data_IF_779192426015
#
_entry.id   IF_779192426015
#
_cell.length_a   1.000
_cell.length_b   1.000
_cell.length_c   1.000
_cell.angle_alpha   90.00
_cell.angle_beta   90.00
_cell.angle_gamma   90.00
#
_symmetry.space_group_name_H-M   'P 1'
#
loop_
_entity.id
_entity.type
_entity.pdbx_description
1 polymer ?
#
# COMPACT_ATOMS: atom_id res chain seq x y z
N UNK A 1 11.15 43.38 1.04
CA UNK A 1 10.30 42.98 0.03
C UNK A 1 11.14 41.69 -0.97
N UNK A 2 11.43 40.51 -0.23
CA UNK A 2 11.26 39.62 -0.27
C UNK A 2 11.74 38.80 -2.06
N UNK A 3 12.72 37.61 -1.66
CA UNK A 3 12.41 36.39 -1.29
C UNK A 3 13.64 35.72 -0.97
N UNK A 4 14.13 35.52 0.02
CA UNK A 4 15.16 34.30 0.25
C UNK A 4 14.02 32.79 0.67
N UNK A 5 13.74 32.02 -0.93
CA UNK A 5 13.91 30.86 -1.17
C UNK A 5 14.24 29.68 -0.41
N UNK A 6 14.14 29.83 1.23
CA UNK A 6 14.24 28.72 2.08
C UNK A 6 14.56 27.44 1.92
N UNK A 7 15.39 26.64 1.54
CA UNK A 7 15.90 25.43 1.40
C UNK A 7 15.28 24.70 1.71
N UNK A 8 13.99 24.48 2.40
CA UNK A 8 13.99 23.20 3.58
C UNK A 8 14.45 22.12 3.43
N UNK A 9 15.18 21.40 4.10
CA UNK A 9 16.35 20.30 4.16
C UNK A 9 15.13 18.89 4.53
N UNK A 10 15.07 18.50 3.48
CA UNK A 10 14.30 16.93 4.22
C UNK A 10 15.05 15.67 4.76
N UNK A 11 14.43 15.07 5.75
CA UNK A 11 14.99 13.98 6.45
C UNK A 11 14.80 13.18 5.07
N UNK A 12 16.16 12.32 5.14
CA UNK A 12 16.25 10.63 4.30
C UNK A 12 15.34 9.66 4.37
N UNK A 13 14.99 9.76 5.88
CA UNK A 13 13.95 8.39 6.08
C UNK A 13 12.68 8.91 6.16
N UNK A 14 12.19 10.18 6.70
CA UNK A 14 10.83 9.94 6.60
C UNK A 14 9.88 11.32 5.72
N UNK A 15 10.83 11.87 4.90
CA UNK A 15 10.67 12.86 4.15
C UNK A 15 10.10 14.11 4.55
N UNK A 16 10.48 14.65 5.90
CA UNK A 16 9.79 15.48 6.58
C UNK A 16 10.49 16.75 6.40
N UNK A 17 10.62 17.79 6.32
CA UNK A 17 11.00 19.06 5.43
C UNK A 17 11.10 20.21 7.12
N UNK A 18 12.70 20.94 6.83
CA UNK A 18 13.07 21.19 8.57
C UNK A 18 13.82 22.61 7.94
N UNK A 19 13.49 23.93 8.80
CA UNK A 19 13.93 25.08 8.13
C UNK A 19 15.77 24.83 8.61
N UNK A 20 16.17 24.50 9.15
CA UNK A 20 17.68 24.43 9.40
C UNK A 20 18.40 22.57 9.68
N UNK A 21 19.62 22.64 8.98
CA UNK A 21 20.11 21.39 9.20
C UNK A 21 20.37 20.59 10.79
N UNK A 22 20.39 22.11 11.48
CA UNK A 22 20.29 21.44 13.14
C UNK A 22 18.88 20.83 13.30
N UNK A 23 18.02 21.10 13.24
CA UNK A 23 16.73 21.02 13.06
C UNK A 23 16.64 19.12 12.57
N UNK A 24 16.74 19.25 11.63
CA UNK A 24 16.95 17.78 10.70
C UNK A 24 17.67 17.00 11.68
N UNK A 25 18.98 17.27 11.86
CA UNK A 25 19.57 16.44 12.42
C UNK A 25 19.69 16.05 14.03
N UNK A 26 18.81 17.32 14.84
CA UNK A 26 17.86 16.63 15.92
C UNK A 26 16.70 15.78 15.82
N UNK A 27 16.08 16.29 14.80
CA UNK A 27 15.30 15.18 14.22
C UNK A 27 15.42 13.55 13.90
N UNK A 28 16.81 13.11 13.13
CA UNK A 28 17.03 12.15 13.08
C UNK A 28 17.22 11.48 14.40
N UNK A 29 18.03 12.19 15.22
CA UNK A 29 18.13 11.35 16.60
C UNK A 29 16.69 10.81 17.55
N UNK A 30 15.46 11.45 16.54
CA UNK A 30 14.12 10.25 16.76
C UNK A 30 13.74 9.41 16.36
N UNK A 31 14.58 9.06 15.10
CA UNK A 31 14.85 7.80 14.26
C UNK A 31 15.52 6.55 15.58
N UNK A 32 16.64 7.00 16.11
CA UNK A 32 17.70 6.38 16.96
C UNK A 32 16.83 5.64 18.22
N UNK A 33 15.18 5.55 17.96
CA UNK A 33 14.55 5.13 19.34
C UNK A 33 13.69 4.04 18.97
N UNK A 34 13.86 3.28 19.97
CA UNK A 34 13.09 2.01 19.74
C UNK A 34 11.57 1.64 19.51
N UNK A 35 10.69 2.54 20.15
CA UNK A 35 9.56 2.61 19.76
C UNK A 35 8.80 3.58 18.78
N UNK A 36 8.88 3.22 17.21
CA UNK A 36 8.13 3.90 16.67
C UNK A 36 7.02 4.07 16.90
N UNK A 37 5.83 5.21 16.24
CA UNK A 37 4.12 4.74 16.37
C UNK A 37 4.39 4.96 14.89
N UNK A 38 3.70 4.21 14.59
CA UNK A 38 3.00 3.53 12.82
C UNK A 38 2.01 4.98 12.55
N UNK A 39 1.29 5.49 13.19
CA UNK A 39 0.42 6.20 12.76
C UNK A 39 1.04 7.56 12.54
N UNK A 40 1.98 8.04 12.77
CA UNK A 40 3.05 8.98 12.39
C UNK A 40 4.32 9.13 12.41
N UNK A 41 4.87 8.06 12.69
CA UNK A 41 6.48 7.63 12.58
C UNK A 41 7.33 8.44 13.57
N UNK A 42 6.18 9.39 14.71
CA UNK A 42 7.38 9.34 15.85
C UNK A 42 8.27 8.29 16.81
N UNK A 43 8.90 8.38 16.83
CA UNK A 43 9.63 7.43 18.06
C UNK A 43 9.67 7.52 19.35
N UNK A 44 9.77 7.29 19.89
CA UNK A 44 9.91 7.15 21.86
C UNK A 44 10.59 6.64 22.35
N UNK A 45 11.95 6.66 23.20
CA UNK A 45 12.50 6.09 24.01
C UNK A 45 11.88 4.53 24.96
N UNK A 46 10.72 4.67 24.74
CA UNK A 46 9.99 3.30 25.98
C UNK A 46 9.25 3.76 25.63
N UNK A 47 8.24 2.24 25.17
CA UNK A 47 7.22 1.53 25.07
C UNK A 47 5.66 2.39 25.93
N UNK A 48 5.66 2.51 26.94
CA UNK A 48 5.38 3.57 27.57
C UNK A 48 4.83 4.74 27.20
N UNK A 49 5.80 5.29 27.07
CA UNK A 49 5.81 6.98 25.61
C UNK A 49 5.08 6.50 24.82
N UNK A 50 5.32 5.29 24.07
CA UNK A 50 4.48 5.33 22.82
C UNK A 50 3.11 5.05 22.87
N UNK A 51 3.25 4.15 24.37
CA UNK A 51 1.48 3.84 24.31
C UNK A 51 0.52 4.75 24.48
N UNK A 52 1.18 6.26 25.10
CA UNK A 52 0.55 7.17 25.61
C UNK A 52 0.33 8.18 24.48
N UNK A 53 1.18 8.11 23.68
CA UNK A 53 0.91 8.92 22.15
C UNK A 53 -0.19 8.28 21.41
N UNK A 54 0.07 7.10 21.37
CA UNK A 54 -1.16 6.06 20.43
C UNK A 54 -2.58 6.99 20.79
N UNK A 55 -3.10 7.31 21.81
CA UNK A 55 -4.29 7.89 21.77
C UNK A 55 -4.98 9.41 21.84
N UNK A 56 -3.48 9.98 20.98
CA UNK A 56 -3.90 11.13 20.36
C UNK A 56 -4.63 11.10 18.95
N UNK A 57 -4.36 9.65 17.93
CA UNK A 57 -4.58 9.55 16.75
C UNK A 57 -6.12 8.77 16.43
N UNK A 58 -6.69 8.45 17.66
CA UNK A 58 -8.07 8.18 17.70
C UNK A 58 -9.21 8.89 17.93
N UNK A 59 -8.67 10.38 16.50
CA UNK A 59 -9.83 11.39 16.77
C UNK A 59 -10.46 11.94 18.27
N UNK A 60 -9.82 13.34 18.88
CA UNK A 60 -10.77 13.66 19.72
C UNK A 60 -11.06 14.71 19.19
N UNK A 61 -12.52 14.05 19.24
CA UNK A 61 -13.27 15.55 18.61
C UNK A 61 -13.35 17.24 19.42
N UNK A 62 -13.95 18.03 19.21
CA UNK A 62 -13.53 19.55 19.36
C UNK A 62 -13.94 19.50 20.94
N UNK A 63 -14.36 18.46 21.06
CA UNK A 63 -14.39 18.77 23.17
C UNK A 63 -13.37 17.43 23.96
N UNK A 64 -12.47 17.03 22.99
CA UNK A 64 -11.11 16.37 23.20
C UNK A 64 -10.47 16.33 24.35
N UNK A 65 -11.35 16.18 25.35
CA UNK A 65 -10.98 16.46 26.91
C UNK A 65 -11.46 15.29 27.77
N UNK A 66 -10.35 14.02 27.82
CA UNK A 66 -10.04 12.83 28.23
C UNK A 66 -10.46 13.17 30.22
N UNK A 67 -10.35 14.13 30.22
CA UNK A 67 -10.02 14.02 31.79
C UNK A 67 -10.26 15.68 32.01
N UNK A 68 -12.03 15.63 32.69
CA UNK A 68 -12.05 17.09 33.19
C UNK A 68 -11.63 17.34 34.68
N UNK A 69 -11.69 18.42 35.09
CA UNK A 69 -12.10 18.82 36.51
C UNK A 69 -13.53 18.43 37.12
N UNK A 70 -13.61 17.80 37.88
CA UNK A 70 -15.24 17.95 38.76
C UNK A 70 -15.49 18.34 40.05
N UNK A 71 -14.24 19.42 40.02
CA UNK A 71 -14.81 20.51 41.47
C UNK A 71 -15.96 21.48 40.73
N UNK A 72 -16.55 21.98 41.60
CA UNK A 72 -18.33 22.37 40.92
C UNK A 72 -17.40 24.04 40.68
N UNK A 73 -18.23 24.47 39.36
CA UNK A 73 -17.55 25.78 39.06
C UNK A 73 -16.51 25.80 38.43
N UNK A 74 -15.43 24.42 37.88
CA UNK A 74 -14.35 24.85 37.58
C UNK A 74 -14.57 24.06 35.98
N UNK A 75 -14.03 25.24 35.11
CA UNK A 75 -14.18 25.08 33.58
C UNK A 75 -13.03 24.61 33.25
N UNK A 76 -11.86 23.78 34.00
CA UNK A 76 -11.32 23.04 33.38
C UNK A 76 -12.00 21.50 32.46
N UNK A 77 -12.09 21.46 31.38
CA UNK A 77 -11.67 20.57 30.00
C UNK A 77 -10.52 21.21 29.17
N UNK A 78 -9.51 20.05 29.30
CA UNK A 78 -8.64 20.14 28.29
C UNK A 78 -7.57 19.12 28.40
N UNK A 79 -7.35 18.04 29.11
CA UNK A 79 -6.37 17.41 29.52
C UNK A 79 -6.45 16.27 28.49
N UNK A 80 -5.66 15.31 28.05
CA UNK A 80 -5.35 14.09 27.42
C UNK A 80 -5.32 12.91 28.76
N UNK A 81 -4.19 14.07 29.35
CA UNK A 81 -3.46 13.28 30.89
C UNK A 81 -3.91 13.47 31.94
N UNK A 82 -4.19 12.05 32.78
CA UNK A 82 -4.14 12.56 34.19
C UNK A 82 -3.80 13.33 35.09
N UNK A 83 -2.00 13.08 34.83
CA UNK A 83 -1.16 13.96 34.85
C UNK A 83 -1.10 15.69 34.89
N UNK A 84 -2.17 16.16 33.83
CA UNK A 84 -2.29 17.25 33.70
C UNK A 84 -3.35 17.81 34.26
N UNK A 85 -4.36 16.89 34.37
CA UNK A 85 -5.46 17.11 35.58
C UNK A 85 -4.70 17.46 37.15
N UNK A 86 -4.57 16.24 37.36
CA UNK A 86 -3.22 16.30 38.19
C UNK A 86 -2.82 17.71 39.05
N UNK A 87 -2.14 18.19 37.97
CA UNK A 87 -0.91 19.37 38.14
C UNK A 87 -2.22 20.77 38.00
N UNK A 88 -3.32 21.26 37.18
CA UNK A 88 -3.78 21.93 37.52
C UNK A 88 -5.00 21.73 38.94
N UNK A 89 -5.37 20.61 39.13
CA UNK A 89 -6.07 20.59 40.96
C UNK A 89 -4.92 20.46 41.41
N UNK A 90 -3.68 20.81 41.54
CA UNK A 90 -2.84 20.73 42.51
C UNK A 90 -2.64 22.56 42.36
N UNK A 91 -2.77 23.25 41.54
CA UNK A 91 -2.57 24.20 42.00
C UNK A 91 -3.14 25.27 41.84
N UNK A 92 -4.57 24.76 41.36
CA UNK A 92 -5.64 25.71 41.18
C UNK A 92 -7.09 25.38 42.95
N UNK A 93 -6.47 24.13 42.56
CA UNK A 93 -7.85 23.99 44.22
C UNK A 93 -7.17 23.53 45.51
N UNK A 94 -5.58 23.41 45.35
CA UNK A 94 -4.90 23.47 46.56
C UNK A 94 -4.08 24.46 47.06
N UNK A 95 -3.74 25.36 46.47
CA UNK A 95 -3.51 27.03 46.74
C UNK A 95 -3.90 28.02 46.16
N UNK A 96 -5.12 27.51 45.59
CA UNK A 96 -6.12 28.49 45.46
C UNK A 96 -6.80 29.74 46.33
N UNK A 97 -7.80 30.26 45.27
CA UNK A 97 -9.17 30.73 45.86
C UNK A 97 -10.31 29.96 46.71
N UNK A 98 -9.83 28.27 45.94
CA UNK A 98 -10.91 28.04 46.52
C UNK A 98 -10.02 26.57 46.78
N UNK A 99 -9.82 26.25 48.39
CA UNK A 99 -9.02 25.79 48.86
C UNK A 99 -9.97 23.57 49.41
N UNK A 100 -10.29 23.06 48.45
CA UNK A 100 -10.15 22.08 48.53
C UNK A 100 -9.43 21.07 49.45
N UNK A 101 -9.64 20.65 51.06
CA UNK A 101 -8.74 19.29 51.31
C UNK A 101 -8.08 18.47 50.46
N UNK A 102 -6.95 17.86 51.17
CA UNK A 102 -5.49 17.16 49.82
C UNK A 102 -6.96 15.95 49.75
N UNK A 103 -7.38 15.29 50.64
CA UNK A 103 -7.93 13.66 50.46
C UNK A 103 -9.19 13.87 49.64
N UNK A 104 -10.12 15.56 49.70
CA UNK A 104 -11.06 15.80 48.70
C UNK A 104 -10.83 15.48 47.17
N UNK A 105 -9.78 16.47 47.09
CA UNK A 105 -9.05 17.09 46.31
C UNK A 105 -8.50 15.39 45.42
N UNK A 106 -8.16 14.30 46.35
CA UNK A 106 -7.67 13.30 45.54
C UNK A 106 -8.80 12.56 45.24
N UNK A 107 -9.90 12.45 46.02
CA UNK A 107 -11.01 11.78 45.59
C UNK A 107 -11.84 12.10 44.49
N UNK A 108 -11.27 13.75 44.06
CA UNK A 108 -12.08 13.93 42.68
C UNK A 108 -11.27 13.68 42.26
N UNK A 109 -9.79 13.06 41.83
CA UNK A 109 -8.79 12.98 41.27
C UNK A 109 -9.06 11.42 41.00
N UNK A 110 -9.43 10.48 41.45
CA UNK A 110 -9.71 9.12 41.37
C UNK A 110 -10.97 9.12 40.55
N UNK A 111 -12.40 9.48 41.36
CA UNK A 111 -13.38 10.15 40.80
C UNK A 111 -13.71 10.79 38.93
N UNK A 112 -12.39 11.20 38.65
CA UNK A 112 -12.41 11.40 37.18
C UNK A 112 -11.51 10.47 36.50
N UNK A 113 -11.81 8.97 36.69
CA UNK A 113 -11.28 8.38 35.91
C UNK A 113 -12.05 7.91 35.00
N UNK A 114 -11.94 7.66 33.68
CA UNK A 114 -12.17 7.52 32.41
C UNK A 114 -14.06 7.69 32.02
N UNK A 115 -14.29 9.22 31.90
CA UNK A 115 -15.51 9.47 30.69
C UNK A 115 -15.50 8.70 29.31
N UNK A 116 -14.30 8.25 29.12
CA UNK A 116 -14.39 6.98 27.83
C UNK A 116 -15.10 5.93 28.37
N UNK A 117 -15.87 4.98 27.64
CA UNK A 117 -16.38 3.57 27.07
C UNK A 117 -14.87 3.05 26.98
N UNK A 118 -14.22 1.90 28.55
CA UNK A 118 -12.60 1.79 28.29
C UNK A 118 -12.70 0.37 27.16
N UNK A 119 -14.09 0.03 26.60
CA UNK A 119 -14.09 -0.72 25.40
C UNK A 119 -13.54 -0.25 24.29
N UNK A 120 -13.71 0.93 23.99
CA UNK A 120 -13.07 1.37 22.35
C UNK A 120 -11.66 2.00 22.53
N UNK A 121 -11.43 2.44 23.94
CA UNK A 121 -9.87 2.67 23.80
C UNK A 121 -9.21 1.61 23.52
N UNK A 122 -9.71 0.05 24.03
CA UNK A 122 -8.87 -1.64 23.65
C UNK A 122 -8.61 -1.79 22.64
N UNK A 123 -9.95 -1.14 22.07
CA UNK A 123 -10.38 -1.19 20.24
C UNK A 123 -9.43 -0.81 19.58
N UNK A 124 -8.97 0.76 19.57
CA UNK A 124 -8.25 1.44 18.68
C UNK A 124 -6.89 1.16 19.11
N UNK A 125 -6.41 0.55 20.63
CA UNK A 125 -5.27 -0.12 20.58
C UNK A 125 -4.99 -1.33 20.30
N UNK A 126 -5.74 -2.00 20.34
CA UNK A 126 -5.97 -3.79 19.40
C UNK A 126 -5.80 -3.58 18.01
N UNK A 127 -6.08 -2.47 17.43
CA UNK A 127 -6.23 -2.19 15.45
C UNK A 127 -4.33 -1.63 15.57
N UNK A 128 -4.26 -0.92 16.52
CA UNK A 128 -2.70 -0.30 16.15
C UNK A 128 -1.68 -1.64 16.37
N UNK A 129 -1.79 -2.67 17.53
CA UNK A 129 -1.31 -3.56 17.70
C UNK A 129 -1.34 -4.61 16.81
N UNK A 130 -2.22 -4.54 16.02
CA UNK A 130 -2.32 -5.49 14.75
C UNK A 130 -1.28 -5.27 13.76
N UNK A 131 -1.18 -3.86 13.76
CA UNK A 131 -0.49 -3.35 12.46
C UNK A 131 1.17 -3.45 12.87
N UNK A 132 1.17 -2.98 14.40
CA UNK A 132 2.40 -3.25 15.06
C UNK A 132 3.41 -5.16 14.57
N UNK A 133 2.05 -5.78 15.38
CA UNK A 133 2.34 -7.16 14.89
C UNK A 133 2.58 -7.83 13.19
N UNK A 134 1.81 -6.91 12.28
CA UNK A 134 1.83 -6.82 10.85
C UNK A 134 3.46 -6.46 10.59
N UNK A 135 3.77 -5.71 11.13
CA UNK A 135 5.02 -4.60 10.81
C UNK A 135 6.28 -5.96 11.16
N UNK A 136 6.05 -5.92 12.53
CA UNK A 136 7.31 -7.36 12.70
C UNK A 136 7.40 -8.74 12.52
N UNK A 137 5.82 -8.50 12.29
CA UNK A 137 5.85 -10.43 11.26
C UNK A 137 5.63 -11.63 12.65
N UNK A 138 4.96 -10.69 14.10
CA UNK A 138 4.81 -11.73 14.69
C UNK A 138 3.38 -11.99 15.07
N UNK A 139 3.40 -13.36 14.42
CA UNK A 139 2.35 -13.78 14.14
C UNK A 139 0.92 -14.24 14.66
N UNK A 140 1.94 -14.36 15.95
CA UNK A 140 1.03 -14.91 17.30
C UNK A 140 -0.06 -13.89 17.83
N UNK A 141 1.04 -12.74 18.15
CA UNK A 141 0.59 -11.20 18.16
C UNK A 141 -0.41 -11.06 17.40
N UNK A 142 -0.64 -11.11 16.63
CA UNK A 142 -1.25 -10.43 15.32
C UNK A 142 -2.76 -11.77 15.56
N UNK A 143 -2.68 -12.79 15.71
CA UNK A 143 -3.30 -13.90 15.80
C UNK A 143 -4.43 -13.50 17.42
N UNK A 144 -3.54 -12.71 18.13
CA UNK A 144 -4.28 -12.82 19.31
C UNK A 144 -5.25 -11.49 19.27
N UNK A 145 -4.53 -10.47 18.45
CA UNK A 145 -5.12 -9.14 18.37
C UNK A 145 -6.50 -9.41 17.46
N UNK A 146 -6.66 -10.16 16.32
CA UNK A 146 -7.38 -10.39 15.57
C UNK A 146 -9.02 -11.26 15.94
N UNK A 147 -8.08 -12.55 17.27
CA UNK A 147 -9.21 -13.36 18.23
C UNK A 147 -9.86 -12.07 19.77
N UNK A 148 -9.13 -11.05 19.17
CA UNK A 148 -9.89 -9.82 20.35
C UNK A 148 -10.79 -9.12 19.38
N UNK A 149 -10.90 -9.12 18.57
CA UNK A 149 -11.52 -8.13 17.47
C UNK A 149 -11.12 -6.90 16.90
N UNK A 150 -9.51 -7.03 16.36
CA UNK A 150 -9.11 -6.40 16.08
C UNK A 150 -9.66 -5.90 14.42
N UNK A 151 -10.39 -4.44 14.49
CA UNK A 151 -10.40 -4.32 12.95
C UNK A 151 -9.39 -4.54 12.02
N UNK A 152 -9.62 -5.75 11.21
CA UNK A 152 -8.48 -5.73 10.24
C UNK A 152 -8.29 -5.41 9.23
N UNK A 153 -9.40 -4.01 8.87
CA UNK A 153 -9.42 -3.06 7.38
C UNK A 153 -8.73 -2.50 8.10
N UNK A 154 -8.45 -1.77 9.22
CA UNK A 154 -7.39 -0.31 9.95
C UNK A 154 -6.42 -0.17 9.15
N UNK A 155 -6.09 0.93 8.65
CA UNK A 155 -5.08 1.33 7.83
C UNK A 155 -4.11 2.26 8.48
N UNK A 156 -2.60 2.25 8.36
CA UNK A 156 -1.72 3.14 8.55
C UNK A 156 -1.52 4.13 7.87
N UNK A 157 -0.75 5.24 8.27
CA UNK A 157 -0.50 6.93 7.43
C UNK A 157 -0.33 6.47 6.07
N UNK A 158 0.16 5.62 5.45
CA UNK A 158 0.37 5.46 4.03
C UNK A 158 -0.84 4.24 3.68
N UNK A 159 -1.50 4.27 4.16
CA UNK A 159 -3.08 3.62 3.55
C UNK A 159 -3.03 1.97 3.27
N UNK A 160 -2.07 1.42 4.19
CA UNK A 160 -1.78 0.03 4.46
C UNK A 160 -2.22 -0.88 5.40
N UNK A 161 -2.87 -1.67 5.29
CA UNK A 161 -3.45 -2.59 6.60
C UNK A 161 -2.31 -3.46 6.64
N UNK A 162 -2.77 -4.73 7.55
CA UNK A 162 -2.07 -5.67 8.13
C UNK A 162 -1.74 -6.80 6.61
N UNK A 163 -2.36 -6.59 5.96
CA UNK A 163 -2.23 -7.41 4.78
C UNK A 163 -1.57 -6.95 3.87
N UNK A 164 -1.52 -5.59 3.71
CA UNK A 164 -0.30 -4.89 2.99
C UNK A 164 1.31 -4.61 3.36
N UNK A 165 1.09 -5.27 4.98
CA UNK A 165 2.45 -4.81 5.69
C UNK A 165 2.90 -6.14 5.52
N UNK A 166 2.19 -7.15 5.27
CA UNK A 166 2.74 -8.51 5.45
C UNK A 166 3.12 -8.93 3.94
N UNK A 167 2.97 -8.09 2.88
CA UNK A 167 2.99 -8.19 1.57
C UNK A 167 4.06 -7.64 1.41
N UNK A 168 4.21 -6.24 1.70
CA UNK A 168 5.45 -5.19 1.29
C UNK A 168 6.81 -6.44 2.30
N UNK A 169 6.79 -6.99 3.24
CA UNK A 169 7.58 -7.08 3.99
C UNK A 169 7.83 -8.55 4.05
N UNK A 170 7.46 -9.51 3.25
CA UNK A 170 7.13 -10.91 3.23
C UNK A 170 6.93 -11.84 4.03
N UNK A 171 5.88 -11.39 4.93
CA UNK A 171 5.08 -12.03 5.98
C UNK A 171 4.15 -13.32 5.41
N UNK A 172 4.51 -13.98 5.02
CA UNK A 172 3.53 -15.16 3.99
C UNK A 172 2.32 -15.77 5.48
N UNK A 173 3.05 -16.68 6.36
CA UNK A 173 2.25 -17.01 7.55
C UNK A 173 1.17 -16.04 7.94
N UNK A 174 1.62 -14.54 7.97
CA UNK A 174 0.60 -13.23 8.33
C UNK A 174 -0.41 -13.56 7.49
N UNK A 175 -0.17 -12.80 5.85
CA UNK A 175 -0.54 -13.03 5.09
C UNK A 175 -1.69 -14.27 5.05
N UNK A 176 -1.61 -15.45 5.40
CA UNK A 176 -2.67 -16.58 5.59
C UNK A 176 -3.63 -16.26 6.91
N UNK A 177 -3.37 -15.82 7.75
CA UNK A 177 -4.13 -15.22 8.96
C UNK A 177 -5.07 -14.21 8.42
N UNK A 178 -4.57 -13.31 7.63
CA UNK A 178 -5.14 -12.06 7.35
C UNK A 178 -6.39 -12.57 6.28
N UNK A 179 -6.03 -13.36 5.19
CA UNK A 179 -7.18 -13.90 4.58
C UNK A 179 -8.16 -15.01 5.26
N UNK A 180 -7.59 -15.56 6.08
CA UNK A 180 -8.62 -16.30 6.68
C UNK A 180 -9.72 -15.65 7.60
N UNK A 181 -9.16 -13.84 7.90
CA UNK A 181 -9.80 -13.39 8.59
C UNK A 181 -11.03 -12.35 7.49
N UNK A 182 -10.57 -12.50 6.11
CA UNK A 182 -12.36 -12.37 5.03
C UNK A 182 -11.38 -10.83 4.20
N UNK A 183 -10.43 -10.48 4.39
CA UNK A 183 -9.56 -9.35 3.80
C UNK A 183 -9.94 -9.70 2.35
N UNK A 184 -10.51 -9.16 1.44
CA UNK A 184 -10.74 -9.09 -0.35
C UNK A 184 -9.40 -9.58 -0.80
N UNK A 185 -8.83 -10.94 -1.01
CA UNK A 185 -7.17 -11.27 -1.61
C UNK A 185 -7.53 -10.72 -3.11
N UNK A 186 -8.11 -10.26 -4.27
CA UNK A 186 -7.84 -9.46 -5.65
C UNK A 186 -7.00 -8.27 -5.04
N UNK A 187 -7.43 -7.33 -4.26
CA UNK A 187 -6.45 -5.95 -4.27
C UNK A 187 -5.34 -6.74 -3.53
N UNK A 188 -4.98 -7.70 -2.77
CA UNK A 188 -3.65 -8.32 -2.34
C UNK A 188 -2.82 -8.87 -3.27
N UNK A 189 -3.27 -9.40 -4.53
CA UNK A 189 -3.00 -10.38 -5.58
C UNK A 189 -1.86 -9.41 -6.66
N UNK A 190 -2.93 -8.16 -6.52
CA UNK A 190 -2.28 -7.22 -7.95
C UNK A 190 -0.36 -6.97 -7.03
N UNK A 191 -0.96 -6.88 -5.52
CA UNK A 191 0.32 -5.65 -4.78
C UNK A 191 1.48 -7.01 -4.82
N UNK A 192 1.32 -8.58 -4.37
CA UNK A 192 1.82 -9.00 -4.16
C UNK A 192 2.63 -9.77 -5.48
N UNK A 193 1.94 -9.69 -7.01
CA UNK A 193 2.47 -9.78 -7.98
C UNK A 193 3.73 -8.40 -8.51
N UNK A 194 2.80 -7.24 -8.25
CA UNK A 194 4.08 -6.00 -8.58
C UNK A 194 5.37 -6.08 -7.93
N UNK A 195 5.43 -6.78 -6.16
CA UNK A 195 6.94 -7.08 -5.65
C UNK A 195 7.55 -8.27 -5.76
N UNK A 196 6.92 -9.03 -6.75
CA UNK A 196 7.58 -10.23 -7.49
C UNK A 196 7.91 -11.76 -6.42
N UNK A 197 7.00 -11.68 -5.75
CA UNK A 197 6.91 -12.47 -4.76
C UNK A 197 6.32 -13.58 -4.91
N UNK A 198 6.64 -14.76 -5.24
CA UNK A 198 6.20 -16.03 -5.92
C UNK A 198 5.35 -16.74 -4.46
N UNK A 199 5.82 -16.56 -3.64
CA UNK A 199 4.92 -17.33 -2.28
C UNK A 199 4.09 -16.70 -1.83
N UNK A 200 3.98 -15.23 -2.33
CA UNK A 200 2.41 -14.68 -1.10
C UNK A 200 1.55 -14.45 -3.03
N UNK A 201 2.00 -14.73 -4.15
CA UNK A 201 1.09 -14.66 -5.19
C UNK A 201 0.56 -16.18 -5.15
N UNK A 202 1.49 -17.56 -4.66
CA UNK A 202 0.62 -19.04 -4.70
C UNK A 202 -0.23 -18.59 -3.68
N UNK A 203 0.16 -18.22 -2.24
CA UNK A 203 -0.85 -18.05 -0.74
C UNK A 203 -2.10 -17.67 -1.20
N UNK A 204 -1.86 -16.30 -1.89
CA UNK A 204 -3.49 -15.76 -1.73
C UNK A 204 -4.47 -16.52 -3.30
N UNK A 205 -3.38 -17.41 -4.04
CA UNK A 205 -4.65 -17.90 -5.26
C UNK A 205 -5.19 -19.46 -4.22
N UNK A 206 -4.00 -19.98 -3.76
CA UNK A 206 -4.45 -21.01 -2.65
C UNK A 206 -5.59 -20.83 -2.29
N UNK A 207 -6.27 -19.40 -1.87
CA UNK A 207 -7.64 -18.81 -0.95
C UNK A 207 -8.60 -19.35 -1.76
N UNK A 208 -8.68 -19.51 -3.21
CA UNK A 208 -9.79 -19.65 -4.08
C UNK A 208 -10.22 -18.61 -4.36
N UNK A 209 -9.47 -17.74 -4.86
CA UNK A 209 -9.39 -16.33 -5.71
C UNK A 209 -9.83 -16.87 -6.95
N UNK A 210 -11.09 -16.25 -7.77
CA UNK A 210 -11.15 -16.36 -9.19
C UNK A 210 -10.43 -15.34 -9.16
N UNK A 211 -9.23 -15.62 -10.31
CA UNK A 211 -8.36 -14.57 -10.75
C UNK A 211 -9.36 -13.47 -12.15
N UNK A 212 -10.15 -14.07 -12.33
CA UNK A 212 -11.09 -13.01 -13.85
C UNK A 212 -12.04 -12.06 -13.40
N UNK A 213 -11.99 -11.29 -11.91
CA UNK A 213 -12.91 -10.17 -11.66
C UNK A 213 -11.99 -9.06 -12.17
N UNK A 214 -12.84 -9.00 -13.17
CA UNK A 214 -12.33 -7.48 -14.02
C UNK A 214 -12.43 -6.25 -13.12
N UNK A 215 -11.12 -5.92 -12.15
CA UNK A 215 -11.04 -4.62 -11.54
C UNK A 215 -11.10 -4.03 -13.06
N UNK A 216 -11.40 -3.11 -13.75
CA UNK A 216 -11.70 -2.10 -14.41
C UNK A 216 -10.87 -0.48 -13.24
N UNK A 217 -9.59 -0.59 -13.58
CA UNK A 217 -8.70 0.76 -12.60
C UNK A 217 -9.25 1.51 -13.42
N UNK A 218 -10.02 2.72 -12.81
CA UNK A 218 -10.08 4.27 -12.86
C UNK A 218 -8.95 4.84 -12.28
N UNK A 219 -7.83 5.08 -13.03
CA UNK A 219 -7.25 5.66 -12.35
C UNK A 219 -6.58 6.61 -13.59
N UNK A 220 -5.43 8.00 -13.60
CA UNK A 220 -4.51 8.69 -14.05
C UNK A 220 -3.48 8.17 -14.89
N UNK A 221 -3.11 7.60 -15.86
CA UNK A 221 -2.00 7.47 -15.83
C UNK A 221 -0.85 8.49 -16.02
N UNK A 222 0.10 8.43 -15.13
CA UNK A 222 1.23 9.42 -15.74
C UNK A 222 1.81 9.42 -16.41
N UNK A 223 1.81 8.67 -17.42
CA UNK A 223 2.88 8.64 -18.77
C UNK A 223 2.85 8.74 -19.99
N UNK A 224 0.74 9.80 -19.52
CA UNK A 224 0.33 10.11 -21.09
C UNK A 224 -0.65 10.72 -20.22
N UNK A 225 -0.82 11.76 -21.50
CA UNK A 225 -1.64 12.86 -20.70
C UNK A 225 -3.42 12.73 -21.32
N UNK A 226 -3.38 11.16 -21.65
CA UNK A 226 -4.83 10.46 -22.22
C UNK A 226 -5.57 9.80 -20.66
N UNK A 227 -6.46 10.19 -20.62
CA UNK A 227 -7.31 9.55 -19.94
C UNK A 227 -8.00 8.23 -20.13
N UNK A 228 -7.40 7.42 -21.17
CA UNK A 228 -7.13 6.18 -21.19
C UNK A 228 -7.33 5.27 -20.25
N UNK A 229 -8.11 4.21 -20.28
CA UNK A 229 -8.59 2.71 -19.19
C UNK A 229 -7.13 1.85 -19.38
N UNK A 230 -5.93 2.16 -19.13
CA UNK A 230 -5.48 0.77 -18.61
C UNK A 230 -5.85 0.04 -17.64
N UNK A 231 -6.51 -1.20 -18.67
CA UNK A 231 -6.80 -2.08 -18.06
C UNK A 231 -5.84 -3.04 -17.02
N UNK A 232 -5.31 -3.03 -16.21
CA UNK A 232 -4.01 -3.36 -15.28
C UNK A 232 -4.65 -4.72 -14.43
N UNK A 233 -4.85 -5.81 -15.45
CA UNK A 233 -4.37 -7.50 -14.91
C UNK A 233 -2.91 -7.69 -14.31
N UNK A 234 -3.69 -8.55 -13.16
CA UNK A 234 -2.17 -9.02 -12.70
C UNK A 234 -1.33 -9.64 -13.72
N UNK A 235 -1.64 -10.47 -15.15
CA UNK A 235 -1.15 -10.91 -16.21
C UNK A 235 -0.22 -9.97 -16.80
N UNK A 236 -1.22 -8.67 -17.05
CA UNK A 236 0.10 -7.57 -17.26
C UNK A 236 1.04 -6.85 -16.57
N UNK A 237 0.60 -6.85 -15.11
CA UNK A 237 1.42 -6.34 -14.01
C UNK A 237 2.85 -7.43 -13.99
N UNK A 238 2.64 -8.25 -14.16
CA UNK A 238 3.81 -9.48 -13.50
C UNK A 238 4.73 -9.26 -15.33
N UNK A 239 3.75 -9.20 -16.52
CA UNK A 239 4.16 -8.82 -17.85
C UNK A 239 4.92 -8.06 -17.90
N UNK A 240 5.24 -6.78 -17.44
CA UNK A 240 5.49 -4.98 -17.31
C UNK A 240 6.50 -5.40 -16.46
N UNK A 241 6.62 -6.28 -15.41
CA UNK A 241 7.80 -6.08 -14.59
C UNK A 241 8.70 -7.47 -14.81
N UNK A 242 8.74 -8.32 -15.41
CA UNK A 242 9.55 -9.41 -16.33
C UNK A 242 8.85 -10.88 -15.20
N UNK A 243 8.11 -10.85 -14.28
CA UNK A 243 7.99 -11.65 -13.32
C UNK A 243 7.24 -13.10 -14.05
N UNK A 244 8.52 -13.33 -15.24
CA UNK A 244 7.91 -14.95 -15.92
C UNK A 244 7.36 -16.04 -14.95
N UNK A 245 8.14 -16.32 -13.67
CA UNK A 245 7.73 -17.40 -13.13
C UNK A 245 5.84 -16.77 -12.59
N UNK A 246 5.76 -16.06 -12.41
CA UNK A 246 4.65 -15.32 -11.79
C UNK A 246 3.59 -15.81 -12.74
N UNK A 247 3.73 -14.67 -14.21
CA UNK A 247 3.30 -14.71 -15.39
C UNK A 247 2.81 -16.69 -15.16
N UNK A 248 3.50 -16.85 -15.40
CA UNK A 248 2.92 -18.70 -15.83
C UNK A 248 2.01 -19.11 -14.77
N UNK A 249 2.39 -18.78 -13.18
CA UNK A 249 1.69 -19.30 -12.25
C UNK A 249 0.04 -18.57 -12.39
N UNK A 250 -0.15 -16.99 -12.99
CA UNK A 250 -1.15 -17.03 -13.36
C UNK A 250 -2.08 -17.46 -14.13
N UNK A 251 -1.65 -17.42 -15.64
CA UNK A 251 -2.10 -18.35 -16.34
C UNK A 251 -2.35 -19.66 -15.84
N UNK A 252 -1.44 -20.46 -15.34
CA UNK A 252 -2.13 -21.64 -14.71
C UNK A 252 -3.28 -21.76 -14.11
N UNK A 253 -3.36 -20.57 -13.27
CA UNK A 253 -4.94 -20.47 -12.59
C UNK A 253 -6.00 -19.68 -13.45
N UNK A 254 -5.84 -19.99 -14.66
CA UNK A 254 -6.82 -19.32 -15.69
C UNK A 254 -7.00 -17.78 -15.34
N UNK A 255 -5.80 -16.90 -15.78
CA UNK A 255 -5.81 -15.65 -16.00
C UNK A 255 -6.31 -15.46 -17.44
N UNK A 256 -7.14 -14.78 -17.44
CA UNK A 256 -7.16 -14.78 -19.41
C UNK A 256 -6.49 -13.93 -20.07
N UNK A 257 -5.91 -14.23 -21.16
CA UNK A 257 -5.00 -13.60 -22.25
C UNK A 257 -5.72 -13.30 -23.84
N UNK A 258 -7.05 -13.79 -23.62
CA UNK A 258 -7.79 -13.77 -25.19
C UNK A 258 -8.65 -12.02 -25.42
N UNK A 259 -8.50 -11.23 -24.48
CA UNK A 259 -9.11 -9.88 -24.60
C UNK A 259 -8.11 -9.42 -26.24
N UNK A 260 -8.10 -9.11 -27.09
CA UNK A 260 -7.17 -8.79 -28.13
C UNK A 260 -6.51 -7.67 -27.51
N UNK A 261 -7.25 -6.41 -27.18
CA UNK A 261 -6.52 -5.16 -26.85
C UNK A 261 -5.32 -5.74 -25.64
N UNK A 262 -5.69 -6.26 -24.71
CA UNK A 262 -4.95 -7.22 -23.57
C UNK A 262 -3.50 -7.62 -24.16
N UNK A 263 -3.95 -8.86 -24.67
CA UNK A 263 -2.82 -9.33 -25.53
C UNK A 263 -1.71 -9.11 -26.12
N UNK A 264 -2.46 -7.94 -27.00
CA UNK A 264 -1.17 -6.72 -27.74
C UNK A 264 -0.09 -6.28 -26.68
N UNK A 265 -0.68 -5.52 -25.72
CA UNK A 265 0.35 -5.11 -24.92
C UNK A 265 1.23 -5.89 -24.47
N UNK A 266 0.87 -7.07 -23.78
CA UNK A 266 1.85 -8.27 -23.23
C UNK A 266 2.38 -8.51 -24.31
N UNK A 267 2.42 -8.72 -25.49
CA UNK A 267 3.67 -8.79 -26.88
C UNK A 267 4.45 -7.46 -27.01
N UNK A 268 4.01 -6.58 -27.06
CA UNK A 268 5.16 -5.25 -27.29
C UNK A 268 5.54 -5.02 -26.66
N UNK A 269 5.21 -5.11 -24.74
CA UNK A 269 5.26 -4.33 -23.62
C UNK A 269 6.05 -5.49 -22.55
N UNK A 270 5.44 -6.72 -22.80
CA UNK A 270 5.63 -7.92 -21.87
C UNK A 270 7.69 -7.90 -21.83
N UNK A 271 8.45 -8.92 -21.23
CA UNK A 271 9.50 -9.04 -21.29
C UNK A 271 9.28 -10.27 -21.61
N UNK A 272 10.70 -10.34 -22.65
CA UNK A 272 10.71 -11.98 -23.09
C UNK A 272 10.32 -12.98 -22.99
N UNK A 273 10.80 -13.04 -21.53
CA UNK A 273 10.42 -14.88 -21.16
C UNK A 273 8.70 -14.89 -20.99
N UNK A 274 8.30 -13.73 -20.44
CA UNK A 274 6.91 -13.64 -20.21
C UNK A 274 6.42 -13.92 -21.96
N UNK A 275 6.77 -13.10 -23.03
CA UNK A 275 5.99 -13.32 -24.07
C UNK A 275 6.33 -14.54 -24.94
N UNK A 276 7.81 -15.49 -24.26
CA UNK A 276 7.26 -16.39 -24.79
C UNK A 276 6.73 -17.20 -23.95
N UNK A 277 6.54 -17.62 -22.93
CA UNK A 277 5.41 -18.49 -21.87
C UNK A 277 3.76 -18.27 -22.33
N UNK A 278 3.54 -16.76 -23.23
CA UNK A 278 2.52 -16.55 -23.77
C UNK A 278 2.40 -17.76 -25.10
N UNK A 279 3.13 -17.22 -26.26
CA UNK A 279 3.73 -17.85 -27.54
C UNK A 279 3.61 -19.20 -27.52
N UNK A 280 4.29 -20.04 -26.10
CA UNK A 280 3.73 -21.48 -25.96
C UNK A 280 2.35 -22.09 -25.66
N UNK A 281 1.52 -20.75 -25.04
CA UNK A 281 0.04 -21.03 -24.56
C UNK A 281 -0.60 -20.96 -26.01
N UNK A 282 -0.57 -19.98 -26.59
CA UNK A 282 -1.21 -19.53 -28.11
C UNK A 282 -0.53 -19.96 -29.49
N UNK A 283 -1.21 -20.95 -29.92
CA UNK A 283 -0.89 -21.74 -30.96
C UNK A 283 -1.62 -21.21 -32.07
N UNK A 284 -2.00 -20.08 -32.15
CA UNK A 284 -2.89 -19.89 -33.59
C UNK A 284 -1.98 -18.58 -34.50
N UNK A 285 -1.34 -19.40 -35.51
CA UNK A 285 -0.35 -18.63 -36.05
C UNK A 285 -1.01 -17.60 -36.85
N UNK A 286 -2.54 -18.11 -37.11
CA UNK A 286 -3.06 -16.90 -38.34
C UNK A 286 -3.60 -15.71 -37.38
N UNK A 287 -4.02 -15.67 -35.89
CA UNK A 287 -4.17 -14.66 -35.19
C UNK A 287 -3.69 -13.36 -35.25
N UNK A 288 -5.25 -12.53 -35.58
CA UNK A 288 -5.00 -11.10 -35.53
C UNK A 288 -5.60 -10.28 -34.87
N UNK A 289 -4.61 -9.82 -34.65
CA UNK A 289 -4.54 -8.70 -33.18
C UNK A 289 -5.31 -7.18 -33.37
N UNK A 290 -5.92 -6.80 -32.85
CA UNK A 290 -6.23 -5.31 -32.96
C UNK A 290 -6.90 -5.15 -33.96
N UNK A 291 -7.55 -3.79 -34.13
CA UNK A 291 -8.50 -2.95 -35.02
C UNK A 291 -7.44 -3.24 -36.58
N UNK A 292 -5.83 -3.37 -36.50
CA UNK A 292 -5.28 -3.20 -37.61
C UNK A 292 -4.81 -4.45 -38.53
N UNK A 293 -5.36 -6.17 -37.28
CA UNK A 293 -5.56 -7.25 -37.92
C UNK A 293 -4.11 -7.65 -37.88
N UNK A 294 -3.27 -6.80 -36.48
CA UNK A 294 -1.28 -7.77 -36.89
C UNK A 294 -1.53 -9.15 -36.38
N UNK A 295 -0.36 -9.46 -36.76
CA UNK A 295 -0.26 -10.98 -36.76
C UNK A 295 0.78 -10.73 -35.35
N UNK A 296 1.50 -12.11 -34.73
CA UNK A 296 2.29 -11.92 -33.52
C UNK A 296 3.48 -11.68 -34.13
N UNK A 297 4.19 -12.26 -34.78
CA UNK A 297 5.27 -11.33 -35.65
C UNK A 297 5.21 -10.06 -36.09
N UNK A 298 4.11 -9.29 -36.08
CA UNK A 298 4.04 -7.62 -35.83
C UNK A 298 4.41 -7.20 -34.85
N UNK A 299 3.71 -7.77 -33.62
CA UNK A 299 3.86 -7.06 -32.26
C UNK A 299 4.99 -7.51 -31.73
N UNK A 300 5.79 -8.31 -31.83
CA UNK A 300 7.07 -8.78 -31.58
C UNK A 300 8.71 -8.28 -32.36
N UNK A 301 8.11 -8.24 -33.64
CA UNK A 301 8.56 -6.98 -34.11
C UNK A 301 9.31 -5.92 -33.74
N UNK A 302 8.40 -5.38 -32.99
CA UNK A 302 8.47 -3.97 -32.22
C UNK A 302 10.19 -4.05 -31.17
N UNK A 303 9.22 -4.90 -30.18
CA UNK A 303 10.82 -4.70 -29.55
C UNK A 303 10.96 -5.58 -28.57
N UNK A 304 11.17 -7.38 -29.16
CA UNK A 304 10.87 -8.63 -28.99
C UNK A 304 11.53 -9.50 -30.64
N UNK A 305 12.66 -8.62 -31.06
CA UNK A 305 12.99 -9.14 -32.09
C UNK A 305 13.95 -10.97 -32.19
N UNK A 306 14.23 -11.12 -31.07
CA UNK A 306 15.26 -12.14 -30.72
C UNK A 306 14.09 -13.02 -30.55
N UNK A 307 12.60 -12.89 -31.03
CA UNK A 307 11.97 -14.16 -31.04
C UNK A 307 11.38 -14.45 -32.12
N UNK A 308 11.74 -13.47 -33.30
CA UNK A 308 11.30 -14.10 -34.56
C UNK A 308 11.58 -14.95 -35.43
N UNK A 309 13.09 -15.28 -34.97
CA UNK A 309 13.46 -16.53 -35.53
C UNK A 309 12.94 -17.81 -35.35
N UNK A 310 12.67 -18.00 -33.66
CA UNK A 310 11.80 -18.84 -32.71
C UNK A 310 10.75 -19.28 -33.42
N UNK A 311 10.08 -18.40 -33.79
CA UNK A 311 8.53 -17.97 -34.00
C UNK A 311 8.48 -18.63 -35.66
N UNK A 312 9.90 -17.96 -36.21
CA UNK A 312 9.58 -18.37 -38.29
C UNK A 312 9.77 -19.55 -37.68
N UNK A 313 10.73 -20.81 -37.39
CA UNK A 313 10.75 -22.27 -37.29
C UNK A 313 9.64 -22.61 -36.52
N UNK A 314 8.45 -22.09 -35.95
CA UNK A 314 7.22 -22.28 -35.87
C UNK A 314 6.50 -22.30 -36.59
N UNK A 315 6.83 -21.23 -38.42
CA UNK A 315 5.66 -21.70 -39.12
C UNK A 315 5.00 -20.41 -39.31
N UNK A 316 5.59 -19.27 -38.63
CA UNK A 316 4.84 -18.00 -38.41
C UNK A 316 4.87 -17.18 -39.74
N UNK A 317 4.07 -16.60 -40.22
CA UNK A 317 4.52 -16.27 -41.65
C UNK A 317 5.71 -14.96 -41.38
N UNK A 318 6.46 -14.63 -42.22
CA UNK A 318 7.36 -13.89 -41.94
C UNK A 318 6.86 -12.58 -42.63
N UNK A 319 6.69 -13.01 -43.87
CA UNK A 319 5.90 -11.95 -45.14
C UNK A 319 4.14 -11.83 -44.55
N UNK A 320 4.04 -12.25 -43.56
CA UNK A 320 2.33 -11.55 -43.25
C UNK A 320 1.83 -10.53 -43.55
N UNK A 321 0.50 -9.88 -43.70
CA UNK A 321 0.11 -8.24 -44.18
C UNK A 321 -0.69 -8.06 -43.21
N UNK A 322 -0.87 -6.94 -42.29
CA UNK A 322 -1.78 -6.75 -41.61
C UNK A 322 -3.06 -6.10 -42.50
N UNK A 323 -3.70 -5.59 -42.13
CA UNK A 323 -5.10 -4.60 -42.91
C UNK A 323 -4.78 -3.70 -44.17
N UNK A 324 -3.93 -3.11 -43.30
CA UNK A 324 -2.90 -1.74 -43.87
C UNK A 324 -1.91 -2.52 -45.32
N UNK A 325 -2.09 -3.57 -45.69
CA UNK A 325 -0.49 -4.18 -46.33
C UNK A 325 0.58 -3.81 -45.55
N UNK A 326 0.97 -3.63 -44.41
CA UNK A 326 2.17 -3.44 -43.60
C UNK A 326 2.53 -4.92 -43.29
N UNK A 327 4.03 -5.50 -42.99
CA UNK A 327 4.27 -6.44 -43.06
C UNK A 327 4.98 -6.40 -41.89
N UNK A 328 5.67 -7.38 -40.52
CA UNK A 328 6.32 -7.08 -39.52
C UNK A 328 7.82 -6.70 -39.71
N UNK A 329 8.54 -6.83 -41.05
CA UNK A 329 9.47 -5.87 -40.92
C UNK A 329 9.54 -4.46 -41.16
N UNK A 330 8.28 -4.12 -41.77
CA UNK A 330 7.60 -2.64 -42.10
C UNK A 330 7.28 -1.87 -40.22
N UNK A 331 6.73 -2.43 -39.05
CA UNK A 331 6.27 -2.47 -37.98
C UNK A 331 8.08 -2.55 -36.89
N UNK A 332 9.37 -2.97 -37.33
CA UNK A 332 10.36 -3.27 -36.67
C UNK A 332 11.11 -1.89 -37.58
N UNK A 333 11.28 -1.50 -38.85
CA UNK A 333 11.52 -0.29 -39.47
C UNK A 333 10.74 0.79 -38.94
N UNK A 334 9.43 0.76 -39.28
CA UNK A 334 8.59 2.00 -38.15
C UNK A 334 9.35 2.23 -36.70
N UNK A 335 9.91 1.36 -35.85
CA UNK A 335 10.07 1.22 -34.83
C UNK A 335 11.57 2.35 -34.47
N UNK A 336 12.14 2.40 -35.14
CA UNK A 336 13.55 3.69 -35.80
C UNK A 336 12.83 4.81 -36.21
N UNK A 337 11.50 5.26 -36.37
CA UNK A 337 10.81 6.28 -36.57
C UNK A 337 9.30 6.49 -35.39
N UNK A 338 9.34 6.13 -34.05
CA UNK A 338 8.01 6.29 -33.25
C UNK A 338 8.76 7.46 -32.76
N UNK A 339 8.61 8.71 -33.11
CA UNK A 339 8.71 9.70 -32.68
C UNK A 339 6.63 10.13 -32.70
N UNK A 340 6.38 9.43 -32.93
CA UNK A 340 4.53 9.35 -32.88
C UNK A 340 4.04 8.30 -31.89
N UNK A 341 4.90 7.65 -30.88
CA UNK A 341 4.05 7.03 -29.79
C UNK A 341 4.43 8.15 -28.69
N UNK A 342 5.45 9.05 -28.87
CA UNK A 342 5.67 10.24 -27.67
C UNK A 342 4.25 11.73 -27.94
N UNK A 343 3.02 11.16 -28.83
CA UNK A 343 1.94 12.22 -28.79
C UNK A 343 0.83 11.59 -28.67
N UNK A 344 0.34 10.48 -28.03
CA UNK A 344 -1.31 10.18 -27.85
C UNK A 344 -1.11 9.86 -26.35
#
# INVERSE_FOLDING_TARGET
MDSASSSRLQCPECKKRFPTSTDCRRHRRLHDKDFPCISCGYCFGTKKDLNRHRITHEKLDKDGCIYKCLVPGCKFGGAGRKDNLWKHMKNKHLSGAFKVPEKDLRDYYNKAESMRDLSKLRAGERNLELLEAAYQGDEEKAKECIREGADISIRDKRGNNAAYIAIDRGHTNLLKLVLQAGIDPYSLLYRAVEHGSIEMVKTILDSGLEINIEEIYHGPSRLSGDQSRVIKSPLTCASMKGHAAIAQILLDHGAKTDDPARTEFLFIRGHIDVVRILVAREHDIDRRYGQFGATLLHLVAVNHAELIEELIQKGFKVNARDYYNRTPLSYALGSTSYQWLSGM
#
